data_IF_121214954018
#
_entry.id   IF_121214954018
#
_cell.length_a   1.000
_cell.length_b   1.000
_cell.length_c   1.000
_cell.angle_alpha   90.00
_cell.angle_beta   90.00
_cell.angle_gamma   90.00
#
_symmetry.space_group_name_H-M   'P 1'
#
loop_
_entity.id
_entity.type
_entity.pdbx_description
1 polymer ?
#
# COMPACT_ATOMS: atom_id res chain seq x y z
N UNK A 1 19.10 27.58 -19.66
CA UNK A 1 18.55 27.23 -18.62
C UNK A 1 17.79 25.95 -18.57
N UNK A 2 18.81 25.15 -19.08
CA UNK A 2 17.69 23.79 -18.50
C UNK A 2 17.47 23.02 -17.31
N UNK A 3 15.89 23.07 -17.24
CA UNK A 3 15.65 22.61 -16.53
C UNK A 3 16.19 21.10 -15.82
N UNK A 4 16.65 20.76 -14.28
CA UNK A 4 17.16 19.88 -13.70
C UNK A 4 15.92 19.09 -13.98
N UNK A 5 16.16 18.01 -15.30
CA UNK A 5 15.68 16.86 -15.28
C UNK A 5 16.15 15.84 -14.36
N UNK A 6 15.76 16.09 -13.02
CA UNK A 6 16.14 14.71 -11.99
C UNK A 6 16.17 13.51 -12.86
N UNK A 7 16.78 12.93 -13.31
CA UNK A 7 16.83 11.51 -13.80
C UNK A 7 16.69 10.00 -12.87
N UNK A 8 15.16 9.81 -12.63
CA UNK A 8 14.50 8.61 -12.08
C UNK A 8 15.88 8.00 -11.63
N UNK A 9 16.09 6.91 -12.45
CA UNK A 9 17.16 6.14 -12.17
C UNK A 9 18.27 6.62 -10.99
N UNK A 10 19.23 7.94 -11.70
CA UNK A 10 19.68 8.45 -10.66
C UNK A 10 19.23 8.94 -9.41
N UNK A 11 18.06 9.58 -9.04
CA UNK A 11 17.42 9.34 -7.74
C UNK A 11 17.07 7.89 -6.73
N UNK A 12 16.37 7.34 -7.57
CA UNK A 12 16.53 5.77 -6.59
C UNK A 12 18.10 5.59 -6.65
N UNK A 13 18.89 5.43 -7.40
CA UNK A 13 20.60 4.93 -7.07
C UNK A 13 21.47 5.77 -5.80
N UNK A 14 20.53 7.10 -5.70
CA UNK A 14 20.75 8.03 -4.50
C UNK A 14 20.00 7.68 -3.74
N UNK A 15 18.85 7.48 -3.60
CA UNK A 15 18.15 6.96 -2.24
C UNK A 15 18.56 5.76 -1.51
N UNK A 16 19.38 4.85 -1.87
CA UNK A 16 20.31 3.71 -1.43
C UNK A 16 20.77 3.88 -0.43
N UNK A 17 20.62 3.21 0.59
CA UNK A 17 21.72 2.95 2.17
C UNK A 17 22.71 2.20 1.45
N UNK A 18 23.39 2.44 2.22
CA UNK A 18 25.42 1.32 2.26
C UNK A 18 24.82 -0.09 1.74
N UNK A 19 23.90 -0.52 2.71
CA UNK A 19 23.34 -1.85 2.99
C UNK A 19 22.77 -2.19 1.68
N UNK A 20 21.77 -1.43 0.90
CA UNK A 20 21.16 -1.66 -0.17
C UNK A 20 21.89 -1.95 -1.60
N UNK A 21 22.67 -0.65 -1.66
CA UNK A 21 23.81 -1.08 -2.16
C UNK A 21 24.67 -1.96 -2.68
N UNK A 22 25.59 -2.57 -1.19
CA UNK A 22 25.99 -3.70 -1.07
C UNK A 22 25.28 -5.27 -1.89
N UNK A 23 23.91 -5.19 -1.51
CA UNK A 23 23.00 -6.48 -1.96
C UNK A 23 22.57 -6.15 -3.25
N UNK A 24 22.59 -5.00 -4.18
CA UNK A 24 22.18 -4.85 -5.85
C UNK A 24 23.29 -5.35 -6.46
N UNK A 25 24.95 -5.00 -5.92
CA UNK A 25 26.16 -5.65 -6.00
C UNK A 25 26.04 -6.98 -6.02
N UNK A 26 25.48 -7.46 -5.02
CA UNK A 26 25.50 -8.69 -4.78
C UNK A 26 24.59 -10.04 -5.71
N UNK A 27 23.25 -8.76 -5.81
CA UNK A 27 22.41 -9.76 -6.59
C UNK A 27 23.02 -9.72 -8.44
N UNK A 28 23.65 -8.88 -8.46
CA UNK A 28 23.53 -8.74 -10.03
C UNK A 28 24.93 -9.41 -10.10
N UNK A 29 25.97 -9.78 -9.12
CA UNK A 29 26.87 -10.49 -9.09
C UNK A 29 26.46 -12.37 -9.38
N UNK A 30 25.25 -12.46 -9.03
CA UNK A 30 25.00 -14.16 -8.93
C UNK A 30 24.00 -14.26 -10.11
N UNK A 31 23.79 -13.46 -11.55
CA UNK A 31 23.09 -13.75 -12.50
C UNK A 31 23.34 -14.26 -13.56
N UNK A 32 25.32 -13.59 -13.20
CA UNK A 32 26.15 -14.59 -14.39
C UNK A 32 26.07 -14.68 -15.70
N UNK A 33 26.37 -13.48 -16.30
CA UNK A 33 26.80 -13.14 -17.96
C UNK A 33 27.44 -12.12 -18.37
N UNK A 34 28.22 -11.89 -18.94
CA UNK A 34 29.14 -10.35 -19.70
C UNK A 34 28.30 -8.57 -19.93
N UNK A 35 27.04 -9.33 -20.20
CA UNK A 35 26.00 -8.34 -20.22
C UNK A 35 25.59 -7.81 -18.93
N UNK A 36 25.70 -8.11 -17.67
CA UNK A 36 25.80 -7.74 -16.38
C UNK A 36 26.66 -6.54 -16.08
N UNK A 37 27.59 -6.83 -16.66
CA UNK A 37 29.07 -5.96 -15.88
C UNK A 37 28.60 -4.26 -16.52
N UNK A 38 27.62 -4.12 -17.56
CA UNK A 38 27.06 -2.65 -18.38
C UNK A 38 26.60 -2.21 -16.98
N UNK A 39 25.48 -3.20 -16.86
CA UNK A 39 24.50 -2.36 -15.44
C UNK A 39 25.30 -2.00 -13.88
N UNK A 40 26.08 -3.17 -13.83
CA UNK A 40 26.99 -2.54 -12.91
C UNK A 40 27.98 -1.65 -13.10
N UNK A 41 28.46 -1.52 -14.03
CA UNK A 41 29.41 -0.51 -14.14
C UNK A 41 28.94 1.01 -14.44
N UNK A 42 26.96 0.78 -14.92
CA UNK A 42 26.66 2.51 -14.94
C UNK A 42 25.98 2.70 -13.61
N UNK A 43 25.75 1.60 -13.09
CA UNK A 43 25.53 2.09 -11.18
C UNK A 43 26.49 2.14 -10.49
N UNK A 44 27.52 1.96 -10.88
CA UNK A 44 29.15 3.26 -9.71
C UNK A 44 28.91 4.36 -10.72
N UNK A 45 29.25 4.23 -11.22
CA UNK A 45 28.97 5.99 -12.23
C UNK A 45 28.07 6.57 -11.37
N UNK A 46 26.68 6.12 -11.90
CA UNK A 46 25.41 7.24 -10.92
C UNK A 46 25.45 7.04 -9.05
N UNK A 47 26.24 6.09 -8.85
CA UNK A 47 26.36 6.33 -7.26
C UNK A 47 27.72 6.91 -6.96
N UNK A 48 28.79 6.88 -7.83
CA UNK A 48 29.58 8.10 -7.61
C UNK A 48 29.45 9.58 -7.74
N UNK A 49 28.69 9.60 -8.77
CA UNK A 49 28.44 10.99 -9.68
C UNK A 49 27.68 11.95 -8.51
N UNK A 50 27.66 13.29 -8.26
CA UNK A 50 27.34 14.26 -7.47
C UNK A 50 25.66 14.81 -8.02
N UNK A 51 26.25 14.77 -9.26
CA UNK A 51 24.75 15.19 -10.20
C UNK A 51 24.37 14.35 -11.33
N UNK A 52 23.29 14.30 -11.86
CA UNK A 52 23.32 13.74 -12.99
C UNK A 52 23.62 14.52 -14.41
N UNK A 53 25.14 13.79 -15.05
CA UNK A 53 24.95 14.05 -16.86
C UNK A 53 25.58 12.98 -17.66
N UNK A 54 24.44 13.37 -18.51
CA UNK A 54 24.53 11.90 -19.27
C UNK A 54 25.13 12.16 -20.14
N UNK A 55 26.15 13.67 -20.50
CA UNK A 55 27.62 13.38 -21.53
C UNK A 55 28.77 12.46 -20.74
N UNK A 56 28.90 12.85 -19.08
CA UNK A 56 29.43 12.07 -18.79
C UNK A 56 29.14 10.96 -18.46
N UNK A 57 27.94 10.32 -18.71
CA UNK A 57 28.05 8.77 -18.25
C UNK A 57 28.31 8.76 -20.06
N UNK A 58 28.04 9.02 -21.04
CA UNK A 58 28.53 8.67 -22.33
C UNK A 58 30.19 8.53 -22.73
N UNK A 59 30.88 9.67 -22.14
CA UNK A 59 32.07 9.57 -22.13
C UNK A 59 32.88 8.32 -21.44
N UNK A 60 32.26 7.98 -20.50
CA UNK A 60 32.98 6.88 -19.93
C UNK A 60 33.18 5.32 -21.03
N UNK A 61 32.24 5.20 -22.35
CA UNK A 61 32.57 4.10 -23.22
C UNK A 61 31.67 3.28 -22.65
N UNK A 62 31.07 2.99 -21.31
CA UNK A 62 30.14 1.88 -20.81
C UNK A 62 28.71 1.60 -21.92
N UNK A 63 28.43 2.31 -22.40
CA UNK A 63 27.02 2.37 -23.35
C UNK A 63 27.15 3.46 -24.27
N UNK A 64 26.41 3.01 -25.38
CA UNK A 64 26.29 3.85 -26.65
C UNK A 64 25.08 4.77 -26.35
N UNK A 65 25.24 5.52 -27.21
CA UNK A 65 23.86 6.43 -26.72
C UNK A 65 22.33 6.14 -27.26
N UNK A 66 22.38 5.58 -28.31
CA UNK A 66 21.24 4.25 -28.26
C UNK A 66 20.72 3.61 -27.66
N UNK A 67 21.65 2.92 -26.74
CA UNK A 67 21.57 2.02 -26.00
C UNK A 67 21.10 2.34 -24.37
N UNK A 68 21.29 3.49 -24.21
CA UNK A 68 21.62 4.29 -22.90
C UNK A 68 20.02 4.21 -22.27
N UNK A 69 19.16 4.84 -23.23
CA UNK A 69 17.98 4.01 -22.74
C UNK A 69 17.34 3.29 -21.97
N UNK A 70 17.33 2.43 -22.78
CA UNK A 70 17.56 1.09 -22.40
C UNK A 70 18.16 0.26 -21.52
N UNK A 71 19.50 0.69 -21.22
CA UNK A 71 20.45 0.43 -20.10
C UNK A 71 19.77 0.63 -18.77
N UNK A 72 19.46 2.13 -18.66
CA UNK A 72 19.13 2.67 -17.53
C UNK A 72 17.79 2.17 -17.22
N UNK A 73 16.77 2.12 -18.21
CA UNK A 73 15.60 1.33 -17.72
C UNK A 73 15.83 -0.35 -17.15
N UNK A 74 16.30 -1.07 -18.09
CA UNK A 74 16.34 -2.52 -17.28
C UNK A 74 17.33 -2.52 -15.99
N UNK A 75 18.34 -1.46 -15.63
CA UNK A 75 19.33 -1.22 -14.76
C UNK A 75 18.08 -0.33 -13.70
N UNK A 76 17.00 0.22 -13.76
CA UNK A 76 15.90 0.54 -12.96
C UNK A 76 15.02 -0.57 -12.51
N UNK A 77 14.72 -1.57 -13.38
CA UNK A 77 14.09 -2.96 -12.86
C UNK A 77 15.08 -3.90 -11.55
N UNK A 78 15.99 -3.95 -12.35
CA UNK A 78 16.98 -5.03 -11.51
C UNK A 78 17.53 -4.39 -10.11
N UNK A 79 17.67 -2.98 -10.08
CA UNK A 79 17.31 -2.35 -9.02
C UNK A 79 16.33 -2.82 -7.77
N UNK A 80 15.10 -2.40 -8.82
CA UNK A 80 13.39 -2.70 -7.98
C UNK A 80 13.56 -3.94 -7.45
N UNK A 81 13.76 -4.75 -8.74
CA UNK A 81 13.81 -6.89 -8.21
C UNK A 81 14.39 -6.69 -6.89
N UNK A 82 15.86 -6.21 -6.69
CA UNK A 82 17.04 -6.66 -5.80
C UNK A 82 16.83 -6.04 -4.65
N UNK A 83 15.51 -4.60 -4.33
CA UNK A 83 14.89 -4.39 -3.23
C UNK A 83 14.26 -4.82 -3.14
N UNK A 84 13.06 -5.56 -3.60
CA UNK A 84 11.82 -6.33 -3.31
C UNK A 84 12.22 -7.82 -2.62
N UNK A 85 13.87 -8.11 -2.72
CA UNK A 85 13.99 -9.13 -2.42
C UNK A 85 14.69 -8.81 -0.96
N UNK A 86 14.79 -7.97 -0.68
CA UNK A 86 15.35 -7.65 0.75
C UNK A 86 14.34 -7.65 1.84
N UNK A 87 14.55 -8.59 2.81
CA UNK A 87 13.89 -8.37 4.15
C UNK A 87 13.52 -7.32 4.46
N UNK A 88 14.19 -5.94 4.50
CA UNK A 88 13.76 -4.79 4.92
C UNK A 88 12.80 -4.37 3.92
N UNK A 89 12.45 -4.57 3.12
CA UNK A 89 11.46 -3.65 1.94
C UNK A 89 9.79 -4.69 2.05
N UNK A 90 10.39 -6.32 2.95
CA UNK A 90 9.07 -7.17 2.99
C UNK A 90 7.89 -6.25 4.27
N UNK A 91 6.91 -5.55 3.71
CA UNK A 91 5.76 -5.11 4.31
C UNK A 91 4.79 -5.94 4.31
N UNK A 92 3.68 -6.50 5.21
CA UNK A 92 2.84 -7.49 5.69
C UNK A 92 1.98 -7.68 3.78
N UNK A 93 1.88 -6.62 3.75
CA UNK A 93 1.24 -7.17 2.11
C UNK A 93 2.05 -7.05 1.47
N UNK A 94 3.33 -7.27 0.94
CA UNK A 94 4.16 -8.02 0.00
C UNK A 94 4.23 -9.58 0.65
N UNK A 95 4.35 -9.56 1.90
CA UNK A 95 4.16 -11.06 2.80
C UNK A 95 3.25 -11.94 1.97
N UNK A 96 1.95 -11.31 2.10
CA UNK A 96 0.65 -12.12 1.57
C UNK A 96 0.63 -12.37 0.70
N UNK A 97 1.06 -10.89 -0.67
CA UNK A 97 0.55 -11.32 -1.87
C UNK A 97 1.50 -12.72 -2.22
N UNK A 98 3.00 -12.65 -1.74
CA UNK A 98 3.96 -13.46 -1.93
C UNK A 98 3.24 -14.80 -2.02
N UNK A 99 2.40 -14.76 -0.68
CA UNK A 99 2.19 -16.41 -0.33
C UNK A 99 0.81 -16.83 -1.23
N UNK A 100 -0.15 -15.67 -1.36
CA UNK A 100 -1.11 -16.04 -3.09
C UNK A 100 -0.21 -16.30 -3.65
N UNK A 101 0.80 -16.18 -4.55
CA UNK A 101 1.82 -16.11 -5.70
C UNK A 101 1.80 -17.41 -5.78
N UNK A 102 2.57 -18.19 -4.43
CA UNK A 102 2.78 -19.58 -4.13
C UNK A 102 1.66 -20.45 -3.87
N UNK A 103 0.67 -20.50 -3.24
CA UNK A 103 -0.91 -20.46 -3.27
C UNK A 103 -0.66 -20.95 -4.69
N UNK A 104 -1.06 -19.89 -5.22
CA UNK A 104 -1.35 -19.95 -7.29
C UNK A 104 -0.86 -21.12 -8.02
N UNK A 105 0.28 -21.07 -7.58
CA UNK A 105 1.90 -22.22 -8.14
C UNK A 105 1.39 -23.04 -7.93
N UNK A 106 0.85 -23.66 -6.85
CA UNK A 106 0.40 -25.27 -5.74
C UNK A 106 -1.09 -25.36 -6.63
N UNK A 107 -1.99 -24.80 -6.43
CA UNK A 107 -2.63 -24.87 -6.82
C UNK A 107 -2.65 -25.45 -8.63
N UNK A 108 -2.15 -24.68 -9.72
CA UNK A 108 -1.95 -25.02 -11.11
C UNK A 108 -0.98 -26.01 -11.14
N UNK A 109 -0.28 -26.69 -10.28
CA UNK A 109 0.28 -27.80 -10.16
C UNK A 109 -0.94 -29.08 -9.48
N UNK A 110 -2.04 -29.02 -8.76
CA UNK A 110 -2.85 -30.14 -8.19
C UNK A 110 -2.47 -30.05 -7.28
N UNK A 111 -1.70 -29.65 -6.14
CA UNK A 111 -0.90 -29.50 -4.41
C UNK A 111 -2.20 -28.73 -4.26
N UNK A 112 -3.38 -28.59 -3.97
CA UNK A 112 -4.71 -28.16 -3.80
C UNK A 112 -4.77 -28.23 -2.13
N UNK A 113 -4.51 -28.85 -1.74
CA UNK A 113 -4.31 -29.23 0.30
C UNK A 113 -3.23 -28.23 0.62
N UNK A 114 -2.49 -28.29 -0.52
CA UNK A 114 -1.00 -27.45 0.00
C UNK A 114 -1.14 -25.85 -0.16
N UNK A 115 -2.34 -25.98 -0.87
CA UNK A 115 -2.36 -24.40 -1.18
C UNK A 115 -3.00 -23.62 -0.04
N UNK A 116 -4.44 -24.50 0.15
CA UNK A 116 -5.44 -23.95 0.62
C UNK A 116 -4.63 -23.75 2.34
N UNK A 117 -3.45 -24.94 2.74
CA UNK A 117 -3.18 -24.53 4.27
C UNK A 117 -2.14 -23.19 4.15
N UNK A 118 -1.79 -22.86 2.95
CA UNK A 118 -1.22 -21.74 2.97
C UNK A 118 -1.88 -20.45 3.07
N UNK A 119 -3.24 -20.42 1.94
CA UNK A 119 -4.37 -19.35 2.29
C UNK A 119 -4.67 -19.54 3.32
N UNK A 120 -5.17 -20.04 3.90
CA UNK A 120 -5.99 -20.26 5.35
C UNK A 120 -4.93 -19.03 6.50
N UNK A 121 -3.47 -19.43 6.71
CA UNK A 121 -2.62 -18.90 7.38
C UNK A 121 -2.31 -17.67 6.90
N UNK A 122 -2.62 -17.15 5.65
CA UNK A 122 -2.33 -15.74 4.64
C UNK A 122 -3.51 -15.12 5.12
N UNK A 123 -4.67 -15.83 5.29
CA UNK A 123 -6.05 -15.02 5.75
C UNK A 123 -6.40 -14.80 6.98
N UNK A 124 -5.51 -15.04 7.99
CA UNK A 124 -5.81 -15.26 9.30
C UNK A 124 -4.42 -13.56 9.48
N UNK A 125 -3.21 -13.63 8.96
CA UNK A 125 -2.71 -12.62 8.84
C UNK A 125 -3.02 -11.61 8.21
N UNK A 126 -3.70 -11.41 7.27
CA UNK A 126 -4.56 -10.25 6.55
C UNK A 126 -5.71 -9.82 7.52
N UNK A 127 -6.45 -10.75 8.36
CA UNK A 127 -7.23 -10.29 8.62
C UNK A 127 -6.68 -9.65 10.79
N UNK A 128 -5.66 -10.32 10.72
CA UNK A 128 -5.26 -9.40 11.81
C UNK A 128 -4.26 -8.16 11.51
N UNK A 129 -4.08 -7.64 10.33
CA UNK A 129 -3.11 -6.78 10.12
C UNK A 129 -4.52 -5.75 9.19
N UNK A 130 -5.85 -6.13 9.02
CA UNK A 130 -6.81 -4.82 8.79
C UNK A 130 -6.32 -4.67 6.99
N UNK A 131 -6.06 -6.00 6.21
CA UNK A 131 -5.51 -6.13 5.02
C UNK A 131 -6.70 -6.96 4.68
N UNK A 132 -8.27 -6.35 4.76
CA UNK A 132 -9.39 -7.11 4.04
C UNK A 132 -9.71 -6.90 2.78
N UNK A 133 -8.94 -6.43 2.13
CA UNK A 133 -8.68 -6.67 0.32
C UNK A 133 -8.28 -7.56 0.14
N UNK A 134 -6.99 -8.03 0.89
CA UNK A 134 -6.27 -9.16 0.90
C UNK A 134 -6.89 -10.26 0.65
N UNK A 135 -7.38 -10.09 2.10
CA UNK A 135 -8.46 -11.26 3.02
C UNK A 135 -9.65 -12.26 1.75
N UNK A 136 -10.05 -10.86 0.97
CA UNK A 136 -11.21 -11.34 0.35
C UNK A 136 -10.33 -12.18 -0.82
N UNK A 137 -9.59 -11.48 -1.29
CA UNK A 137 -8.72 -12.39 -2.58
C UNK A 137 -8.60 -13.59 -2.15
N UNK A 138 -8.18 -13.70 -0.96
CA UNK A 138 -7.44 -15.09 -0.55
C UNK A 138 -8.63 -15.92 -0.63
N UNK A 139 -10.33 -15.57 -0.27
CA UNK A 139 -11.35 -16.23 -0.39
C UNK A 139 -11.85 -16.69 -1.50
N UNK A 140 -11.91 -15.76 -2.23
CA UNK A 140 -12.18 -15.75 -3.39
C UNK A 140 -10.99 -17.38 -4.30
N UNK A 141 -9.72 -17.47 -4.11
CA UNK A 141 -9.37 -18.19 -4.24
C UNK A 141 -9.61 -19.54 -3.65
N UNK A 142 -9.69 -19.78 -1.98
CA UNK A 142 -10.65 -20.85 -1.81
C UNK A 142 -11.32 -21.14 -2.42
N UNK A 143 -12.48 -20.23 -2.51
CA UNK A 143 -14.22 -20.68 -3.31
C UNK A 143 -13.51 -21.21 -4.67
N UNK A 144 -12.77 -20.69 -5.21
CA UNK A 144 -12.02 -21.42 -6.67
C UNK A 144 -11.63 -22.62 -6.27
N UNK A 145 -11.06 -22.82 -5.75
CA UNK A 145 -10.14 -24.26 -5.25
C UNK A 145 -11.41 -25.49 -4.99
N UNK A 146 -12.34 -24.84 -3.93
CA UNK A 146 -13.36 -25.53 -3.00
C UNK A 146 -14.53 -26.01 -4.23
N UNK A 147 -14.70 -25.33 -5.25
CA UNK A 147 -15.35 -25.53 -6.30
C UNK A 147 -14.85 -26.52 -6.96
N UNK A 148 -13.98 -26.56 -7.24
CA UNK A 148 -13.15 -27.44 -8.03
C UNK A 148 -12.53 -28.68 -7.86
N UNK A 149 -12.12 -29.27 -6.27
CA UNK A 149 -11.73 -30.07 -5.90
C UNK A 149 -12.91 -29.94 -4.71
N UNK A 150 -13.58 -31.55 -4.57
CA UNK A 150 -14.22 -31.81 -3.36
C UNK A 150 -13.72 -31.97 -2.68
N UNK A 151 -12.65 -31.05 -1.96
CA UNK A 151 -12.08 -31.38 -0.68
C UNK A 151 -13.41 -32.26 0.47
N UNK A 152 -13.00 -33.39 0.24
CA UNK A 152 -13.90 -34.48 1.25
C UNK A 152 -14.21 -33.65 2.72
N UNK A 153 -14.34 -32.50 2.87
CA UNK A 153 -14.44 -31.25 4.11
C UNK A 153 -15.74 -30.67 4.30
N UNK A 154 -16.16 -31.96 5.38
CA UNK A 154 -16.92 -31.12 6.37
C UNK A 154 -18.23 -29.96 5.73
N UNK A 155 -19.44 -31.07 5.73
CA UNK A 155 -20.74 -30.00 5.27
C UNK A 155 -20.88 -28.62 5.68
N UNK A 156 -20.61 -27.56 5.05
CA UNK A 156 -20.50 -25.91 5.59
C UNK A 156 -19.27 -25.25 4.67
N UNK A 157 -18.28 -25.71 4.52
CA UNK A 157 -17.12 -25.26 4.17
C UNK A 157 -18.05 -23.91 2.86
N UNK A 158 -18.37 -24.27 2.15
CA UNK A 158 -19.24 -23.60 0.71
C UNK A 158 -20.17 -22.50 1.51
N UNK A 159 -20.57 -23.01 2.50
CA UNK A 159 -21.35 -21.69 3.49
C UNK A 159 -20.46 -20.53 4.00
N UNK A 160 -19.23 -21.07 4.64
CA UNK A 160 -18.55 -20.37 5.56
C UNK A 160 -17.90 -19.31 4.13
N UNK A 161 -17.28 -19.69 3.40
CA UNK A 161 -16.46 -18.91 2.46
C UNK A 161 -17.58 -18.27 1.51
N UNK A 162 -18.78 -18.36 1.11
CA UNK A 162 -19.55 -17.31 0.89
C UNK A 162 -20.24 -16.09 1.66
N UNK A 163 -20.28 -17.08 3.41
CA UNK A 163 -20.19 -15.51 4.11
C UNK A 163 -19.29 -14.88 4.59
N UNK A 164 -17.77 -15.18 4.54
CA UNK A 164 -17.03 -14.57 4.52
C UNK A 164 -16.68 -13.80 3.71
N UNK A 165 -16.58 -14.21 2.69
CA UNK A 165 -16.83 -13.16 1.33
C UNK A 165 -17.65 -12.25 1.30
N UNK A 166 -18.57 -12.23 1.37
CA UNK A 166 -20.17 -11.36 1.42
C UNK A 166 -19.46 -10.00 2.34
N UNK A 167 -18.82 -10.05 4.02
CA UNK A 167 -18.57 -9.66 5.03
C UNK A 167 -17.37 -8.81 4.65
N UNK A 168 -16.70 -9.68 3.87
CA UNK A 168 -15.39 -8.61 4.04
C UNK A 168 -15.57 -7.88 2.65
N UNK A 169 -16.35 -8.23 1.48
CA UNK A 169 -16.80 -7.05 0.46
C UNK A 169 -17.53 -6.26 0.82
N UNK A 170 -18.20 -6.43 1.91
CA UNK A 170 -19.23 -5.15 2.84
C UNK A 170 -18.41 -4.43 3.25
N UNK A 171 -17.54 -4.76 4.20
CA UNK A 171 -16.45 -4.15 4.86
C UNK A 171 -15.64 -3.20 4.03
N UNK A 172 -15.18 -4.08 2.51
CA UNK A 172 -13.84 -3.02 2.07
C UNK A 172 -14.91 -1.99 1.59
N UNK A 173 -16.13 -1.94 0.65
CA UNK A 173 -17.23 -1.08 -0.03
C UNK A 173 -17.51 0.11 1.37
N UNK A 174 -17.34 -0.29 2.24
CA UNK A 174 -17.37 0.90 3.65
C UNK A 174 -16.39 1.48 3.62
N UNK A 175 -15.19 0.69 3.68
CA UNK A 175 -14.00 1.83 4.19
C UNK A 175 -13.20 2.11 2.54
N UNK A 176 -14.02 2.10 1.29
CA UNK A 176 -13.90 2.69 0.28
C UNK A 176 -13.91 4.18 0.46
N UNK A 177 -15.79 3.63 0.61
CA UNK A 177 -16.53 4.68 0.74
C UNK A 177 -16.40 6.06 1.26
N UNK A 178 -15.90 5.67 2.67
CA UNK A 178 -15.09 6.65 3.96
C UNK A 178 -13.85 7.12 3.17
N UNK A 179 -13.28 6.45 3.07
CA UNK A 179 -11.56 7.15 2.47
C UNK A 179 -11.65 8.34 1.03
N UNK A 180 -12.28 7.81 0.65
CA UNK A 180 -12.96 8.40 -0.71
C UNK A 180 -13.34 10.03 0.00
N UNK A 181 -14.55 9.87 0.63
CA UNK A 181 -15.28 11.08 1.74
C UNK A 181 -14.32 12.00 1.99
N UNK A 182 -13.20 11.47 2.90
CA UNK A 182 -11.97 11.61 3.96
C UNK A 182 -11.26 12.70 2.97
N UNK A 183 -11.20 11.84 1.78
CA UNK A 183 -10.33 12.47 0.45
C UNK A 183 -10.94 13.54 -0.36
N UNK A 184 -11.79 13.78 -0.76
CA UNK A 184 -12.48 14.62 -0.78
C UNK A 184 -13.05 15.55 0.00
N UNK A 185 -13.23 15.84 0.74
CA UNK A 185 -13.42 16.57 1.86
C UNK A 185 -11.66 17.66 2.17
N UNK A 186 -10.91 16.51 2.28
CA UNK A 186 -9.55 17.04 2.57
C UNK A 186 -9.03 18.01 1.26
N UNK A 187 -9.25 17.56 0.01
CA UNK A 187 -9.27 18.23 -1.21
C UNK A 187 -10.06 19.18 -1.10
N UNK A 188 -11.40 19.56 -0.98
CA UNK A 188 -11.91 20.90 -0.91
C UNK A 188 -11.01 22.10 0.01
N UNK A 189 -11.17 21.33 1.67
CA UNK A 189 -10.26 22.38 2.36
C UNK A 189 -8.90 22.96 1.94
N UNK A 190 -8.15 21.88 1.44
CA UNK A 190 -7.10 22.17 0.50
C UNK A 190 -7.48 23.66 -0.99
N UNK A 191 -8.42 23.62 -1.16
CA UNK A 191 -8.90 24.47 -2.18
C UNK A 191 -9.18 25.90 -1.52
N UNK A 192 -10.29 25.51 -0.61
CA UNK A 192 -11.35 26.77 -0.20
C UNK A 192 -11.40 27.19 0.67
N UNK A 193 -10.16 26.39 2.00
CA UNK A 193 -10.25 27.11 3.16
C UNK A 193 -11.77 26.19 3.70
N UNK A 194 -11.63 27.35 5.17
CA UNK A 194 -12.72 27.36 6.00
C UNK A 194 -13.88 27.86 4.99
N UNK A 195 -15.15 26.86 5.41
CA UNK A 195 -16.66 27.47 4.93
C UNK A 195 -16.79 29.38 5.32
N UNK A 196 -17.16 29.88 4.78
CA UNK A 196 -17.40 31.65 4.65
C UNK A 196 -18.29 31.77 4.81
N UNK A 197 -19.66 31.34 4.42
CA UNK A 197 -21.20 31.64 4.75
C UNK A 197 -21.97 30.15 4.75
N UNK A 198 -23.40 30.42 5.13
CA UNK A 198 -24.36 29.60 5.46
C UNK A 198 -24.79 28.49 4.08
N UNK A 199 -24.52 28.98 3.26
CA UNK A 199 -24.84 28.55 1.71
C UNK A 199 -23.66 27.06 1.46
N UNK A 200 -22.22 27.56 1.79
CA UNK A 200 -21.54 26.90 1.70
C UNK A 200 -21.35 25.68 2.54
N UNK A 201 -21.85 26.24 3.80
CA UNK A 201 -21.82 25.11 5.23
C UNK A 201 -22.83 24.31 4.79
N UNK A 202 -24.45 24.81 4.38
CA UNK A 202 -25.06 23.33 3.57
C UNK A 202 -24.84 22.62 2.96
N UNK A 203 -24.04 23.36 1.67
CA UNK A 203 -23.50 22.42 0.80
C UNK A 203 -22.46 21.31 1.35
N UNK A 204 -21.67 22.11 2.00
CA UNK A 204 -20.55 20.88 2.62
C UNK A 204 -21.72 19.54 3.51
N UNK A 205 -22.34 19.95 4.20
CA UNK A 205 -23.26 18.85 5.08
C UNK A 205 -24.01 18.20 4.43
N UNK A 206 -24.56 18.72 3.08
CA UNK A 206 -25.40 17.98 1.84
C UNK A 206 -24.44 16.74 1.17
N UNK A 207 -23.57 17.38 0.67
CA UNK A 207 -22.23 16.77 0.23
C UNK A 207 -21.67 15.31 1.15
N UNK A 208 -21.71 15.78 2.78
CA UNK A 208 -20.83 14.80 3.50
C UNK A 208 -22.15 14.09 3.53
N UNK A 209 -23.32 14.46 3.97
CA UNK A 209 -24.32 13.28 4.47
C UNK A 209 -24.53 12.42 2.96
N UNK A 210 -24.81 12.91 2.17
CA UNK A 210 -24.96 12.54 0.84
C UNK A 210 -24.07 10.81 0.10
N UNK A 211 -23.12 11.30 0.56
CA UNK A 211 -21.88 10.60 0.58
C UNK A 211 -21.16 9.47 1.66
N UNK A 212 -22.29 9.55 3.12
CA UNK A 212 -21.67 8.69 4.16
C UNK A 212 -22.62 7.54 3.71
N UNK A 213 -21.67 6.26 4.29
CA UNK A 213 -22.51 4.75 3.55
C UNK A 213 -23.05 4.61 5.11
N UNK A 214 -24.32 4.09 4.90
CA UNK A 214 -24.92 3.04 6.06
C UNK A 214 -24.32 1.90 6.64
N UNK A 215 -23.91 2.43 8.02
CA UNK A 215 -22.99 1.29 8.68
C UNK A 215 -23.71 1.11 10.19
N UNK A 216 -22.88 -0.14 10.69
CA UNK A 216 -23.77 -0.17 12.14
C UNK A 216 -21.63 -0.35 12.97
N UNK A 217 -21.63 0.87 13.49
CA UNK A 217 -20.26 0.96 13.95
C UNK A 217 -19.56 -0.53 14.54
N UNK A 218 -20.34 -1.30 15.45
CA UNK A 218 -20.05 -2.26 15.83
C UNK A 218 -19.69 -3.38 15.20
N UNK A 219 -20.10 -3.04 13.55
CA UNK A 219 -19.60 -4.37 12.51
C UNK A 219 -18.11 -3.55 11.79
N UNK A 220 -17.95 -2.94 12.44
CA UNK A 220 -16.71 -2.02 11.96
C UNK A 220 -15.34 -2.50 12.57
N UNK A 221 -14.62 -2.30 11.77
CA UNK A 221 -12.96 -2.97 11.95
C UNK A 221 -12.45 -2.09 12.31
N UNK A 222 -10.90 -1.67 12.69
CA UNK A 222 -9.65 -0.46 12.98
C UNK A 222 -9.65 0.25 11.65
N UNK A 223 -9.73 -0.89 10.35
CA UNK A 223 -9.36 0.40 9.56
C UNK A 223 -10.61 1.17 8.66
N UNK A 224 -12.11 0.65 8.93
CA UNK A 224 -13.11 1.50 8.71
C UNK A 224 -13.46 2.86 9.45
N UNK A 225 -13.08 2.03 11.01
CA UNK A 225 -13.51 3.18 11.76
C UNK A 225 -12.47 3.93 11.69
N UNK A 226 -10.99 4.30 11.70
CA UNK A 226 -10.38 5.17 11.06
C UNK A 226 -10.46 6.09 10.09
N UNK A 227 -10.82 5.47 9.15
CA UNK A 227 -11.53 6.34 7.77
C UNK A 227 -12.78 7.11 8.08
N UNK A 228 -13.99 6.73 9.19
CA UNK A 228 -14.98 6.67 9.48
C UNK A 228 -14.73 9.01 10.18
N UNK A 229 -13.77 8.31 11.12
CA UNK A 229 -13.08 9.22 12.23
C UNK A 229 -12.73 10.42 11.35
N UNK A 230 -11.55 10.39 10.49
CA UNK A 230 -10.94 11.07 9.64
C UNK A 230 -12.05 11.84 8.84
N UNK A 231 -13.07 11.42 7.99
CA UNK A 231 -13.77 11.74 7.39
C UNK A 231 -14.93 13.12 8.40
N UNK A 232 -15.06 12.56 9.40
CA UNK A 232 -15.88 13.32 10.18
C UNK A 232 -15.15 14.89 10.47
N UNK A 233 -13.69 14.53 11.12
CA UNK A 233 -12.62 15.29 11.26
C UNK A 233 -12.60 16.37 10.21
N UNK A 234 -12.38 15.77 9.17
CA UNK A 234 -12.33 16.91 7.76
C UNK A 234 -13.47 17.36 7.22
N UNK A 235 -14.71 17.17 7.80
CA UNK A 235 -16.03 17.57 8.00
C UNK A 235 -16.22 18.62 9.03
N UNK A 236 -15.77 18.28 9.81
CA UNK A 236 -15.79 19.17 11.31
C UNK A 236 -14.72 20.79 11.02
N UNK A 237 -13.63 20.37 10.22
CA UNK A 237 -12.60 21.64 9.99
C UNK A 237 -13.16 22.31 8.96
N UNK A 238 -13.99 21.97 8.25
CA UNK A 238 -14.69 23.19 6.98
C UNK A 238 -15.25 23.50 7.65
N UNK A 239 -15.93 23.06 8.69
CA UNK A 239 -17.42 23.91 9.26
C UNK A 239 -16.97 24.72 10.33
N UNK A 240 -15.36 24.44 10.97
CA UNK A 240 -14.83 25.45 11.75
C UNK A 240 -15.68 24.93 13.41
N UNK A 241 -15.84 23.33 13.49
CA UNK A 241 -16.74 22.85 14.68
C UNK A 241 -15.47 21.99 15.58
N UNK A 242 -14.81 23.18 15.93
CA UNK A 242 -13.58 22.42 16.82
C UNK A 242 -14.03 21.93 17.98
N UNK A 243 -14.87 21.49 18.69
CA UNK A 243 -15.63 20.58 19.51
C UNK A 243 -15.37 19.27 18.77
N UNK A 244 -16.01 19.27 17.48
CA UNK A 244 -16.25 17.92 17.00
C UNK A 244 -15.38 17.36 16.13
N UNK A 245 -13.69 18.72 15.96
CA UNK A 245 -12.58 17.74 15.33
C UNK A 245 -12.14 17.17 16.79
N UNK A 246 -11.81 17.92 17.81
CA UNK A 246 -11.27 17.39 18.89
C UNK A 246 -12.17 15.78 19.48
N UNK A 247 -13.15 15.52 19.41
CA UNK A 247 -13.82 14.95 19.60
C UNK A 247 -12.98 13.74 18.49
N UNK A 248 -13.39 13.67 17.11
CA UNK A 248 -13.05 13.01 16.10
C UNK A 248 -11.30 13.01 15.98
N UNK A 249 -10.39 13.93 16.24
CA UNK A 249 -8.92 13.35 16.46
C UNK A 249 -8.75 12.33 17.78
N UNK A 250 -9.44 12.92 19.01
CA UNK A 250 -9.35 12.07 20.17
C UNK A 250 -10.07 10.90 19.58
N UNK A 251 -11.16 10.15 19.23
CA UNK A 251 -11.21 8.81 19.24
C UNK A 251 -10.37 8.30 17.68
N UNK A 252 -9.97 9.07 16.81
CA UNK A 252 -8.67 8.66 16.36
C UNK A 252 -7.98 7.91 16.90
N UNK A 253 -7.01 9.12 17.44
CA UNK A 253 -6.20 8.55 18.61
C UNK A 253 -6.41 7.38 19.58
N UNK A 254 -7.28 6.83 20.18
CA UNK A 254 -7.68 6.69 20.85
C UNK A 254 -7.78 4.87 20.07
N UNK A 255 -8.50 5.27 19.19
CA UNK A 255 -8.49 3.75 18.34
C UNK A 255 -7.28 3.23 18.53
N UNK A 256 -6.29 3.68 18.23
CA UNK A 256 -4.68 3.52 17.96
C UNK A 256 -3.86 2.72 19.21
N UNK A 257 -4.54 3.51 20.59
CA UNK A 257 -4.46 3.16 21.86
C UNK A 257 -5.23 1.12 22.38
N UNK A 258 -6.51 1.66 21.60
CA UNK A 258 -7.07 -0.29 21.70
C UNK A 258 -6.60 -0.41 20.72
N UNK A 259 -5.85 -0.88 19.98
CA UNK A 259 -5.78 -1.56 18.74
C UNK A 259 -3.91 -1.21 18.62
N UNK A 260 -2.86 -1.26 19.77
CA UNK A 260 -1.24 -1.03 19.78
C UNK A 260 -0.54 -1.61 18.69
N UNK A 261 -0.73 -3.07 18.30
CA UNK A 261 -0.06 -3.29 17.40
C UNK A 261 -0.35 -2.38 15.60
N UNK A 262 -1.67 -1.04 15.85
CA UNK A 262 -2.01 -0.84 14.69
C UNK A 262 -0.89 0.41 14.86
N UNK A 263 -0.01 0.46 15.81
CA UNK A 263 1.02 2.08 15.80
C UNK A 263 2.18 1.46 15.04
N UNK A 264 2.96 0.82 15.11
CA UNK A 264 4.16 -0.02 14.05
C UNK A 264 3.19 -0.11 12.93
N UNK A 265 2.30 -0.73 12.57
CA UNK A 265 2.03 -0.77 11.42
C UNK A 265 1.75 0.31 10.11
N UNK A 266 1.02 1.21 11.28
CA UNK A 266 0.51 2.73 10.63
C UNK A 266 1.13 3.44 11.23
N UNK A 267 2.17 4.30 11.53
CA UNK A 267 2.90 5.20 12.26
C UNK A 267 2.32 6.49 11.92
N UNK A 268 2.49 6.38 10.84
CA UNK A 268 2.10 7.71 9.96
C UNK A 268 0.69 8.04 9.89
N UNK A 269 -0.27 7.36 10.49
CA UNK A 269 -1.58 7.82 10.71
C UNK A 269 -1.56 8.13 12.03
N UNK A 270 -0.77 7.57 13.06
CA UNK A 270 -0.73 7.64 14.25
C UNK A 270 -0.01 8.96 14.81
N UNK A 271 1.10 9.33 14.35
CA UNK A 271 1.30 10.58 14.38
C UNK A 271 0.97 11.47 14.36
N UNK A 272 -0.20 11.53 12.50
CA UNK A 272 -1.00 12.33 12.04
C UNK A 272 -2.37 12.77 12.87
N UNK A 273 -2.64 11.78 13.63
CA UNK A 273 -4.00 11.80 14.68
C UNK A 273 -3.36 12.59 15.61
N UNK A 274 -2.58 12.40 16.29
CA UNK A 274 -1.91 13.10 17.60
C UNK A 274 -1.75 14.81 17.40
N UNK A 275 -1.27 14.91 15.74
CA UNK A 275 -0.89 16.48 15.39
C UNK A 275 -2.15 16.77 15.33
N UNK A 276 -3.24 16.68 14.70
CA UNK A 276 -4.47 16.66 14.62
C UNK A 276 -5.40 17.29 16.70
N UNK A 277 -5.15 16.08 17.47
CA UNK A 277 -5.45 16.42 18.42
C UNK A 277 -4.89 17.53 19.14
N UNK A 278 -3.38 17.57 19.06
CA UNK A 278 -2.84 19.01 19.63
C UNK A 278 -2.82 20.32 19.27
N UNK A 279 -3.63 20.27 17.79
CA UNK A 279 -3.88 21.87 16.70
C UNK A 279 -5.02 22.35 17.24
#
# INVERSE_FOLDING_TARGET
>A
MTKDQKDNLFLLVKSLTKSEKRQFKLYVGRLGVNTDSKFLNLFNVLDKASSYDEAAILKTGIVKKQQLANVKAHLYKQILISLKLNPSHQNIRSQIREQLDFASILYHKGLYKQSLKILDKSKEIAIQNEEKNLAYEIVELEKIIESQYITRSISGRADELTIQAKELSRLNVIASKLSNLSLQLYGIFLKTGYVKNEIEAKEITDYFNNRLPKFDIKELGFREKLWLYKAHLWYSFLLQDFKNCFKYASKWVDLFYDNPNMIELNPVFFLKGNNYLLE
#
